data_IF_404773477102
#
_entry.id   IF_404773477102
#
_cell.length_a   1.000
_cell.length_b   1.000
_cell.length_c   1.000
_cell.angle_alpha   90.00
_cell.angle_beta   90.00
_cell.angle_gamma   90.00
#
_symmetry.space_group_name_H-M   'P 1'
#
loop_
_entity.id
_entity.type
_entity.pdbx_description
1 polymer ?
#
# COMPACT_ATOMS: atom_id res chain seq x y z
N UNK A 1 16.24 2.47 18.52
CA UNK A 1 15.28 3.30 18.84
C UNK A 1 15.40 4.54 18.68
N UNK A 2 16.85 5.03 18.23
CA UNK A 2 16.92 6.41 17.58
C UNK A 2 16.24 6.94 16.29
N UNK A 3 16.14 5.97 15.33
CA UNK A 3 15.58 6.36 14.64
C UNK A 3 13.89 6.59 14.08
N UNK A 4 13.23 6.23 15.73
CA UNK A 4 12.27 5.79 15.75
C UNK A 4 11.11 5.23 14.35
N UNK A 5 11.60 3.92 14.05
CA UNK A 5 10.88 3.41 13.31
C UNK A 5 9.43 2.64 13.91
N UNK A 6 8.30 3.35 13.05
CA UNK A 6 7.07 3.04 13.16
C UNK A 6 6.27 2.74 11.62
N UNK A 7 5.14 2.58 11.49
CA UNK A 7 4.66 1.89 10.51
C UNK A 7 4.14 3.25 9.91
N UNK A 8 4.78 3.33 8.79
CA UNK A 8 5.56 4.49 7.70
C UNK A 8 5.91 5.75 8.25
N UNK A 9 6.36 5.41 9.90
CA UNK A 9 7.17 6.99 10.19
C UNK A 9 9.05 6.32 10.53
N UNK A 10 9.43 7.39 10.45
CA UNK A 10 11.11 7.44 11.25
C UNK A 10 11.11 8.84 11.15
N UNK A 11 12.49 9.82 12.02
CA UNK A 11 12.74 10.78 12.09
C UNK A 11 13.28 11.16 11.05
N UNK A 12 13.15 10.26 9.21
CA UNK A 12 14.06 10.92 9.15
C UNK A 12 12.78 11.59 7.50
N UNK A 13 11.59 10.56 7.95
CA UNK A 13 10.55 11.43 7.20
C UNK A 13 9.85 12.70 8.05
N UNK A 14 10.19 13.08 9.28
CA UNK A 14 10.06 13.96 10.08
C UNK A 14 11.09 14.81 10.29
N UNK A 15 11.94 14.95 11.20
CA UNK A 15 12.57 15.78 12.13
C UNK A 15 14.06 16.39 10.78
N UNK A 16 14.18 14.76 10.06
CA UNK A 16 15.35 15.11 9.60
C UNK A 16 14.90 14.58 8.42
N UNK A 17 14.05 15.07 7.40
CA UNK A 17 13.59 15.25 6.41
C UNK A 17 14.48 16.04 5.31
N UNK A 18 14.76 15.54 4.33
CA UNK A 18 15.90 16.34 3.70
C UNK A 18 16.95 16.34 3.88
N UNK A 19 16.91 16.02 5.08
CA UNK A 19 18.73 16.18 5.66
C UNK A 19 19.79 15.33 5.46
N UNK A 20 19.13 14.00 5.46
CA UNK A 20 20.01 12.75 5.25
C UNK A 20 19.24 11.48 4.10
N UNK A 21 20.54 11.25 3.73
CA UNK A 21 19.98 9.99 2.62
C UNK A 21 20.16 9.02 3.39
N UNK A 22 19.50 7.88 3.68
CA UNK A 22 20.15 6.28 3.75
C UNK A 22 20.40 5.48 3.32
N UNK A 23 21.64 5.10 2.94
CA UNK A 23 22.77 4.39 2.30
C UNK A 23 22.39 3.15 2.65
N UNK A 24 22.71 3.09 3.73
CA UNK A 24 22.84 1.28 3.95
C UNK A 24 21.56 1.26 5.58
N UNK A 25 20.76 0.08 5.51
CA UNK A 25 20.20 -0.88 6.81
C UNK A 25 20.85 -1.77 7.09
N UNK A 26 21.06 -2.53 8.32
CA UNK A 26 21.62 -3.46 8.62
C UNK A 26 20.77 -4.16 9.79
N UNK A 27 20.14 -5.17 9.45
CA UNK A 27 19.40 -6.30 10.12
C UNK A 27 20.22 -7.19 10.38
N UNK A 28 19.67 -7.53 12.02
CA UNK A 28 19.91 -8.78 12.78
C UNK A 28 18.78 -9.68 12.40
N UNK A 29 19.46 -10.66 11.78
CA UNK A 29 18.71 -11.74 11.55
C UNK A 29 18.88 -13.11 12.82
N UNK A 30 17.62 -13.47 13.32
CA UNK A 30 17.82 -14.96 13.75
C UNK A 30 18.31 -16.11 12.85
N UNK A 31 18.84 -16.83 13.64
CA UNK A 31 19.08 -18.01 12.64
C UNK A 31 18.65 -19.58 12.29
N UNK A 32 17.19 -19.03 13.39
CA UNK A 32 16.46 -20.14 13.26
C UNK A 32 14.98 -19.15 12.78
N UNK A 33 13.73 -19.61 11.41
CA UNK A 33 13.33 -18.73 11.33
C UNK A 33 11.91 -18.42 11.69
N UNK A 34 11.29 -17.57 12.13
CA UNK A 34 9.63 -17.40 12.69
C UNK A 34 8.85 -17.08 11.62
N UNK A 35 8.40 -18.39 10.51
CA UNK A 35 6.92 -17.31 9.89
C UNK A 35 6.03 -17.04 10.18
N UNK A 36 5.99 -15.75 9.37
CA UNK A 36 4.99 -14.72 9.52
C UNK A 36 3.79 -15.19 8.28
N UNK A 37 3.12 -15.82 8.04
CA UNK A 37 1.91 -16.20 6.49
C UNK A 37 0.66 -15.66 6.89
N UNK A 38 1.03 -14.79 7.75
CA UNK A 38 -1.18 -14.90 7.40
C UNK A 38 -0.91 -13.17 6.97
N UNK A 39 0.28 -12.61 6.38
CA UNK A 39 0.12 -11.04 5.21
C UNK A 39 -0.19 -12.18 3.95
N UNK A 40 -0.91 -11.38 3.13
CA UNK A 40 -1.23 -11.28 2.29
C UNK A 40 -1.90 -13.05 1.70
N UNK A 41 -1.93 -13.99 2.46
CA UNK A 41 -2.86 -15.10 1.66
C UNK A 41 -1.64 -16.05 1.66
N UNK A 42 0.04 -15.84 2.05
CA UNK A 42 0.71 -16.99 1.88
C UNK A 42 1.05 -18.16 2.58
N UNK A 43 -0.05 -18.22 3.00
CA UNK A 43 -0.61 -19.88 4.03
C UNK A 43 -1.39 -20.35 3.41
N UNK A 44 -2.23 -20.19 2.78
CA UNK A 44 -3.36 -20.38 1.88
C UNK A 44 -2.91 -20.56 0.19
N UNK A 45 -1.66 -19.85 0.34
CA UNK A 45 -1.11 -20.47 -1.28
C UNK A 45 -0.03 -21.83 -1.27
N UNK A 46 0.49 -21.92 0.24
CA UNK A 46 1.37 -22.77 0.45
C UNK A 46 0.69 -24.17 0.62
N UNK A 47 -0.72 -23.74 1.17
CA UNK A 47 -1.37 -24.78 1.31
C UNK A 47 -2.04 -25.43 0.16
N UNK A 48 -2.46 -24.83 -0.74
CA UNK A 48 -2.79 -25.36 -2.12
C UNK A 48 -2.09 -26.03 -2.95
N UNK A 49 -0.44 -25.89 -2.56
CA UNK A 49 0.50 -25.71 -3.28
C UNK A 49 1.07 -27.86 -2.51
N UNK A 50 0.44 -27.78 -1.46
CA UNK A 50 1.11 -28.87 -0.75
C UNK A 50 2.68 -28.53 -0.58
N UNK A 51 2.92 -27.34 -0.10
CA UNK A 51 4.48 -27.45 0.11
C UNK A 51 4.54 -26.84 1.37
N UNK A 52 6.05 -27.66 1.96
CA UNK A 52 6.44 -27.02 3.29
C UNK A 52 7.08 -26.00 3.38
N UNK A 53 6.42 -25.92 5.01
CA UNK A 53 6.75 -23.90 5.16
C UNK A 53 8.27 -24.22 5.25
N UNK A 54 8.83 -23.83 4.25
CA UNK A 54 10.41 -23.41 4.18
C UNK A 54 11.09 -22.38 3.93
N UNK A 55 12.21 -21.46 4.21
CA UNK A 55 12.41 -20.26 3.70
C UNK A 55 12.36 -20.13 2.34
N UNK A 56 12.51 -21.12 1.75
CA UNK A 56 12.63 -20.87 -0.05
C UNK A 56 10.79 -21.39 -0.34
N UNK A 57 10.54 -21.96 0.15
CA UNK A 57 8.86 -22.42 -0.70
C UNK A 57 8.28 -20.78 0.13
N UNK A 58 8.48 -20.21 1.08
CA UNK A 58 7.51 -19.04 1.62
C UNK A 58 8.13 -17.65 0.79
N UNK A 59 9.43 -17.86 0.56
CA UNK A 59 10.23 -16.72 -0.56
C UNK A 59 9.76 -16.65 -1.77
N UNK A 60 9.37 -17.90 -2.37
CA UNK A 60 8.62 -18.20 -3.87
C UNK A 60 7.47 -17.92 -4.32
N UNK A 61 6.53 -18.26 -2.77
CA UNK A 61 5.34 -17.87 -2.79
C UNK A 61 5.13 -16.26 -3.16
N UNK A 62 6.25 -15.62 -1.61
CA UNK A 62 5.58 -14.45 -1.61
C UNK A 62 6.32 -13.44 -2.88
N UNK A 63 6.82 -13.84 -3.72
CA UNK A 63 7.28 -13.40 -5.02
C UNK A 63 6.12 -13.85 -6.21
N UNK A 64 5.29 -14.83 -6.38
CA UNK A 64 4.57 -15.24 -6.93
C UNK A 64 3.18 -13.90 -6.74
N UNK A 65 2.93 -14.05 -5.40
CA UNK A 65 1.80 -13.50 -5.01
C UNK A 65 1.99 -11.86 -5.57
N UNK A 66 3.30 -11.50 -5.70
CA UNK A 66 3.43 -10.34 -5.73
C UNK A 66 3.35 -9.58 -6.94
N UNK A 67 3.77 -10.78 -8.10
CA UNK A 67 4.12 -11.03 -8.94
C UNK A 67 2.62 -10.74 -10.32
N UNK A 68 2.07 -11.56 -9.62
CA UNK A 68 0.50 -12.09 -9.80
C UNK A 68 -0.53 -10.48 -9.48
N UNK A 69 -0.20 -9.24 -8.32
CA UNK A 69 -1.19 -8.24 -8.28
C UNK A 69 -0.46 -7.01 -8.90
N UNK A 70 1.23 -6.91 -8.91
CA UNK A 70 1.79 -5.63 -9.13
C UNK A 70 2.30 -6.06 -10.91
N UNK A 71 2.78 -5.09 -11.50
CA UNK A 71 2.92 -4.58 -12.47
C UNK A 71 4.24 -4.25 -12.76
N UNK A 72 5.59 -5.39 -13.46
CA UNK A 72 6.41 -5.24 -13.66
C UNK A 72 7.22 -3.69 -14.42
N UNK A 73 7.79 -2.88 -13.13
CA UNK A 73 8.30 -1.15 -13.80
C UNK A 73 9.09 -0.94 -14.83
N UNK A 74 9.97 -2.40 -15.53
CA UNK A 74 10.11 -2.26 -17.13
C UNK A 74 9.29 -2.60 -17.76
N UNK A 75 7.97 -3.27 -17.77
CA UNK A 75 7.20 -3.21 -18.80
C UNK A 75 5.92 -2.08 -18.42
N UNK A 76 5.65 -1.50 -17.27
CA UNK A 76 4.52 -0.74 -16.91
C UNK A 76 4.89 -0.07 -16.17
N UNK A 77 5.66 1.81 -16.51
CA UNK A 77 6.17 2.42 -15.49
C UNK A 77 4.64 2.62 -14.18
N UNK A 78 5.92 2.79 -13.07
CA UNK A 78 4.93 2.69 -11.80
C UNK A 78 5.89 3.26 -10.80
N UNK A 79 5.57 3.44 -9.61
CA UNK A 79 6.06 3.68 -8.30
C UNK A 79 5.81 2.80 -7.02
N UNK A 80 5.57 1.75 -7.69
CA UNK A 80 4.68 0.74 -6.46
C UNK A 80 3.34 1.14 -5.83
N UNK A 81 3.37 0.74 -4.78
CA UNK A 81 1.47 1.28 -3.93
C UNK A 81 2.38 3.17 -3.66
N UNK A 82 1.24 3.88 -4.45
CA UNK A 82 1.27 5.13 -4.39
C UNK A 82 0.75 5.86 -3.09
N UNK A 83 -0.53 5.45 -2.59
CA UNK A 83 -1.28 5.78 -1.33
C UNK A 83 -0.75 5.43 -0.35
N UNK A 84 -0.71 5.82 1.05
CA UNK A 84 -0.52 5.47 2.29
C UNK A 84 -2.14 4.83 2.85
N UNK A 85 -2.31 3.61 3.38
CA UNK A 85 -3.25 3.66 4.09
C UNK A 85 -3.61 4.27 5.47
N UNK A 86 -4.71 5.04 5.49
CA UNK A 86 -5.04 6.28 6.63
C UNK A 86 -5.17 5.34 7.62
N UNK A 87 -5.34 5.89 8.64
CA UNK A 87 -5.32 6.10 10.30
C UNK A 87 -6.25 6.50 10.82
N UNK A 88 -7.46 6.55 10.93
CA UNK A 88 -8.40 7.01 11.59
C UNK A 88 -9.05 7.06 12.88
N UNK A 89 -9.27 7.24 13.37
CA UNK A 89 -10.19 7.27 14.83
C UNK A 89 -10.74 6.50 15.09
N UNK A 90 -11.14 5.69 16.42
CA UNK A 90 -12.46 4.60 15.97
C UNK A 90 -13.57 4.97 15.95
N UNK A 91 -13.73 6.01 16.36
CA UNK A 91 -15.06 7.01 16.44
C UNK A 91 -15.38 6.97 15.21
N UNK A 92 -14.21 7.57 14.34
CA UNK A 92 -14.40 7.79 12.72
C UNK A 92 -14.74 6.62 11.99
N UNK A 93 -14.10 5.18 12.56
CA UNK A 93 -14.20 4.07 11.84
C UNK A 93 -15.71 3.41 12.11
N UNK A 94 -15.58 3.67 13.25
CA UNK A 94 -17.36 2.75 13.03
C UNK A 94 -18.51 3.98 12.74
N UNK A 95 -18.52 5.06 12.78
CA UNK A 95 -19.55 5.80 11.82
C UNK A 95 -19.19 5.58 10.22
N UNK A 96 -18.67 5.04 9.79
CA UNK A 96 -18.34 4.53 8.44
C UNK A 96 -18.71 3.41 8.36
N UNK A 97 -18.14 2.71 9.57
CA UNK A 97 -18.46 0.75 9.32
C UNK A 97 -20.17 0.74 9.33
N UNK A 98 -21.09 1.58 9.84
CA UNK A 98 -22.69 1.92 9.51
C UNK A 98 -22.94 2.11 8.52
N UNK A 99 -22.36 2.76 7.92
CA UNK A 99 -22.51 2.99 6.19
C UNK A 99 -21.88 1.58 5.43
N UNK A 100 -21.01 1.36 5.43
CA UNK A 100 -20.24 0.29 4.99
C UNK A 100 -19.56 -0.87 5.87
N UNK A 101 -20.69 -1.42 6.39
CA UNK A 101 -20.67 -2.62 6.99
C UNK A 101 -19.38 -3.81 6.49
N UNK A 102 -19.00 -4.04 5.21
CA UNK A 102 -18.04 -4.71 4.55
C UNK A 102 -16.22 -3.94 4.47
N UNK A 103 -16.18 -3.16 5.38
CA UNK A 103 -15.27 -2.08 5.53
C UNK A 103 -14.13 -2.81 6.07
N UNK A 104 -12.74 -3.02 4.85
CA UNK A 104 -11.45 -3.96 5.33
C UNK A 104 -11.05 -2.80 6.63
N UNK A 105 -10.56 -3.77 7.48
CA UNK A 105 -9.64 -2.38 8.80
C UNK A 105 -8.95 -2.98 9.77
N UNK A 106 -7.67 -2.68 9.94
CA UNK A 106 -6.74 -3.12 10.73
C UNK A 106 -7.07 -2.61 12.43
N UNK A 107 -6.97 -3.22 13.19
CA UNK A 107 -6.80 -1.80 14.68
C UNK A 107 -5.02 -1.77 15.10
N UNK A 108 -5.00 -0.77 15.41
CA UNK A 108 -3.62 -0.05 15.85
C UNK A 108 -4.03 0.56 16.85
N UNK A 109 -4.22 -0.62 18.10
CA UNK A 109 -4.58 -0.12 19.50
C UNK A 109 -5.68 -0.11 19.81
N UNK A 110 -6.17 0.59 20.79
CA UNK A 110 -7.77 0.96 21.07
C UNK A 110 -8.20 1.87 20.46
N UNK A 111 -7.52 3.17 20.01
CA UNK A 111 -8.71 3.91 19.95
C UNK A 111 -8.24 4.24 18.44
N UNK A 112 -7.08 3.68 17.29
CA UNK A 112 -7.14 3.59 15.80
C UNK A 112 -7.14 2.98 15.07
N UNK A 113 -7.58 2.98 13.79
CA UNK A 113 -7.94 2.07 12.85
C UNK A 113 -7.41 2.27 11.44
N UNK A 114 -6.82 1.71 11.18
CA UNK A 114 -6.33 1.21 9.26
C UNK A 114 -7.18 1.24 8.62
N UNK A 115 -7.13 1.62 7.84
CA UNK A 115 -8.26 1.08 6.82
C UNK A 115 -7.92 1.29 5.34
N UNK A 116 -7.68 0.59 4.54
CA UNK A 116 -7.20 -0.27 3.28
C UNK A 116 -7.70 0.92 2.29
N UNK A 117 -6.28 1.80 1.96
CA UNK A 117 -6.42 2.64 1.00
C UNK A 117 -7.28 2.15 -0.72
N UNK A 118 -6.67 1.03 -0.55
CA UNK A 118 -6.85 0.58 -1.89
C UNK A 118 -8.54 -0.04 -1.99
N UNK A 119 -9.19 -0.19 -0.94
CA UNK A 119 -10.51 -0.98 -0.93
C UNK A 119 -11.53 0.95 -0.86
N UNK A 120 -11.48 1.83 -0.69
CA UNK A 120 -11.63 3.03 -0.88
C UNK A 120 -11.40 3.39 -2.37
N UNK A 121 -10.24 3.93 -2.89
CA UNK A 121 -10.24 3.97 -4.00
C UNK A 121 -10.81 2.90 -5.19
N UNK A 122 -11.05 1.32 -5.02
CA UNK A 122 -11.64 0.48 -5.82
C UNK A 122 -13.30 0.85 -5.60
N UNK A 123 -13.72 1.50 -4.10
CA UNK A 123 -14.95 1.93 -4.19
C UNK A 123 -15.30 3.06 -4.54
N UNK A 124 -14.92 3.73 -5.34
CA UNK A 124 -14.45 4.95 -6.06
C UNK A 124 -14.23 5.12 -7.73
N UNK A 125 -14.46 3.60 -7.81
CA UNK A 125 -14.70 3.57 -9.42
C UNK A 125 -12.92 3.19 -10.31
N UNK A 126 -12.03 3.72 -9.35
CA UNK A 126 -10.93 4.58 -10.10
C UNK A 126 -9.90 3.06 -10.40
N UNK A 127 -10.59 2.10 -9.52
CA UNK A 127 -9.88 0.43 -10.29
C UNK A 127 -9.69 -0.11 -11.10
N UNK A 128 -8.43 0.10 -12.30
CA UNK A 128 -8.74 -0.21 -13.91
C UNK A 128 -8.83 0.99 -15.15
N UNK A 129 -9.19 2.27 -14.22
CA UNK A 129 -9.38 3.29 -14.50
C UNK A 129 -7.93 4.26 -15.94
N UNK A 130 -8.47 4.83 -16.79
CA UNK A 130 -7.33 5.74 -17.12
C UNK A 130 -7.69 7.01 -17.66
N UNK A 131 -6.71 8.23 -16.94
CA UNK A 131 -6.94 9.30 -17.95
C UNK A 131 -6.05 9.48 -18.49
N UNK A 132 -6.20 10.20 -19.39
CA UNK A 132 -4.98 10.13 -20.44
C UNK A 132 -4.09 9.08 -20.43
N UNK A 133 -2.90 9.53 -20.12
CA UNK A 133 -1.83 8.57 -20.59
C UNK A 133 -1.32 8.34 -19.09
N UNK A 134 -2.06 8.53 -17.94
CA UNK A 134 -2.14 8.02 -16.65
C UNK A 134 -3.32 6.92 -16.38
N UNK A 135 -2.76 5.96 -15.64
CA UNK A 135 -4.05 4.70 -15.13
C UNK A 135 -3.54 4.62 -13.82
N UNK A 136 -4.69 3.94 -13.06
CA UNK A 136 -5.00 3.14 -12.05
C UNK A 136 -4.44 1.78 -12.48
N UNK A 137 -3.46 0.82 -11.59
CA UNK A 137 -3.77 -0.79 -12.25
C UNK A 137 -5.36 -1.60 -12.16
N UNK A 138 -5.17 -2.37 -12.93
CA UNK A 138 -6.69 -2.87 -13.38
C UNK A 138 -6.14 -3.80 -11.41
N UNK A 139 -5.27 -4.43 -11.29
CA UNK A 139 -5.18 -5.58 -10.08
C UNK A 139 -5.69 -5.05 -8.94
N UNK A 140 -4.56 -3.86 -9.23
CA UNK A 140 -3.96 -3.23 -7.54
C UNK A 140 -4.44 -1.42 -6.96
N UNK A 141 -5.92 -1.18 -7.20
CA UNK A 141 -6.03 0.25 -6.84
C UNK A 141 -4.83 1.05 -6.26
N UNK A 142 -4.11 0.36 -5.73
CA UNK A 142 -3.08 1.58 -4.81
C UNK A 142 -1.98 2.04 -6.13
N UNK A 143 -1.70 1.14 -6.99
CA UNK A 143 -0.79 1.35 -8.07
C UNK A 143 -1.25 2.57 -9.19
N UNK A 144 -0.44 3.58 -9.43
CA UNK A 144 -0.46 4.46 -10.52
C UNK A 144 0.44 4.47 -11.75
N UNK A 145 -0.20 4.04 -12.65
CA UNK A 145 1.09 3.42 -13.83
C UNK A 145 1.06 4.31 -15.40
N UNK A 146 1.38 4.55 -15.73
CA UNK A 146 2.07 5.06 -16.76
C UNK A 146 1.55 3.83 -18.29
N UNK A 147 0.39 4.49 -19.20
CA UNK A 147 -0.26 3.90 -19.79
C UNK A 147 0.84 4.09 -21.18
N UNK A 148 1.40 5.02 -21.23
CA UNK A 148 2.47 4.65 -22.45
C UNK A 148 2.30 6.67 -22.33
N UNK A 149 3.74 6.97 -22.60
CA UNK A 149 4.39 8.42 -22.58
C UNK A 149 3.33 9.38 -21.03
N UNK A 150 2.97 9.24 -19.79
CA UNK A 150 2.50 9.94 -18.85
C UNK A 150 3.95 10.62 -18.62
N UNK A 151 3.42 12.35 -18.28
CA UNK A 151 4.20 13.14 -17.59
C UNK A 151 3.87 12.80 -16.15
N UNK A 152 4.82 13.13 -15.64
CA UNK A 152 4.86 13.37 -13.78
C UNK A 152 3.81 14.13 -13.13
N UNK A 153 3.32 15.37 -14.07
CA UNK A 153 2.27 15.90 -13.59
C UNK A 153 1.12 15.46 -14.27
N UNK A 154 0.67 14.48 -15.27
CA UNK A 154 -0.49 13.94 -15.20
C UNK A 154 -0.69 12.54 -13.79
N UNK A 155 0.62 11.93 -13.52
CA UNK A 155 0.25 11.15 -12.35
C UNK A 155 0.01 12.04 -11.10
N UNK A 156 0.50 13.18 -11.24
CA UNK A 156 0.16 13.71 -10.09
C UNK A 156 -1.38 14.33 -10.09
N UNK A 157 -1.92 14.71 -11.19
CA UNK A 157 -3.16 15.34 -11.23
C UNK A 157 -4.24 13.76 -10.74
N UNK A 158 -3.71 12.79 -11.79
CA UNK A 158 -4.72 11.62 -11.46
C UNK A 158 -4.71 11.83 -10.02
N UNK A 159 -3.53 11.15 -9.12
CA UNK A 159 -3.57 11.23 -7.79
C UNK A 159 -4.34 12.28 -6.93
N UNK A 160 -4.47 13.56 -7.33
CA UNK A 160 -5.46 14.29 -6.57
C UNK A 160 -6.67 14.52 -7.26
N UNK A 161 -7.62 14.02 -8.35
CA UNK A 161 -8.25 13.16 -8.44
C UNK A 161 -9.06 12.06 -7.55
N UNK A 162 -8.06 10.95 -7.17
CA UNK A 162 -8.13 10.11 -6.72
C UNK A 162 -8.11 10.29 -4.93
N UNK A 163 -7.68 11.60 -4.40
CA UNK A 163 -7.94 12.23 -2.78
C UNK A 163 -8.99 12.93 -2.71
N UNK A 164 -9.47 13.77 -3.93
CA UNK A 164 -11.08 14.31 -3.80
C UNK A 164 -12.09 13.09 -3.86
N UNK A 165 -12.21 12.12 -4.74
CA UNK A 165 -12.66 11.04 -4.81
C UNK A 165 -13.06 10.44 -3.53
N UNK A 166 -12.24 9.84 -2.89
CA UNK A 166 -12.06 9.38 -1.37
C UNK A 166 -12.13 10.24 -0.64
N UNK A 167 -11.82 11.78 -0.46
CA UNK A 167 -12.20 12.82 0.55
C UNK A 167 -14.14 12.89 0.44
N UNK A 168 -14.32 13.14 -0.43
CA UNK A 168 -16.42 13.55 -1.03
C UNK A 168 -16.65 12.01 -0.83
N UNK A 169 -16.06 10.86 -0.96
CA UNK A 169 -17.47 9.98 -0.88
C UNK A 169 -16.98 9.51 1.11
N UNK A 170 -15.93 9.36 1.30
CA UNK A 170 -15.85 8.72 2.79
C UNK A 170 -14.94 9.89 4.18
N UNK A 171 -15.36 11.05 3.53
CA UNK A 171 -14.44 11.83 4.34
C UNK A 171 -12.95 11.78 4.98
N UNK A 172 -12.52 10.44 4.22
CA UNK A 172 -10.97 10.37 4.84
C UNK A 172 -9.63 11.19 3.56
N UNK A 173 -8.71 11.72 4.13
CA UNK A 173 -7.48 12.20 3.12
C UNK A 173 -6.85 10.97 3.02
N UNK A 174 -6.40 10.41 1.63
CA UNK A 174 -5.35 9.20 1.04
C UNK A 174 -3.82 10.34 1.14
N UNK A 175 -3.05 9.67 1.44
CA UNK A 175 -1.88 10.53 1.36
C UNK A 175 -0.84 9.91 0.41
N UNK A 176 -0.58 10.41 -0.42
CA UNK A 176 0.77 9.50 -1.03
C UNK A 176 2.20 9.43 -0.26
N UNK A 177 2.66 8.35 -1.03
CA UNK A 177 3.84 7.68 -0.19
C UNK A 177 4.68 8.49 -0.97
N UNK A 178 4.62 8.34 -2.10
CA UNK A 178 6.00 8.89 -3.07
C UNK A 178 6.19 10.00 -2.80
N UNK A 179 7.50 10.85 -3.15
CA UNK A 179 7.90 12.17 -3.33
C UNK A 179 7.76 12.87 -4.52
N UNK A 180 7.43 13.79 -4.85
CA UNK A 180 7.16 14.38 -5.91
C UNK A 180 7.81 15.47 -6.27
N UNK A 181 8.96 15.60 -6.79
CA UNK A 181 10.19 16.06 -7.39
C UNK A 181 10.58 16.85 -8.45
#
# INVERSE_FOLDING_TARGET
DECHYAYRESIFKKELKGKYIVTHVTYRLGKHPLFNLEYGNVRGELEKRGCEITLDNVRNTVIEIREAKLPDPKVQGNAGSFFMNPVVSRLQFEALQREYPEIPHYNMGEDRVKIPAAWMIDRCGWKGKQVGNAGVHSKQALVLVNCGGATGREIVDLSRQIQESVFLKFGITVSPEVNFI
#
